data_IF_936668036707
#
_entry.id   IF_936668036707
#
_cell.length_a   1.000
_cell.length_b   1.000
_cell.length_c   1.000
_cell.angle_alpha   90.00
_cell.angle_beta   90.00
_cell.angle_gamma   90.00
#
_symmetry.space_group_name_H-M   'P 1'
#
loop_
_entity.id
_entity.type
_entity.pdbx_description
1 polymer ?
#
# COMPACT_ATOMS: atom_id res chain seq x y z
N UNK A 1 5.95 6.09 18.43
CA UNK A 1 6.19 7.00 18.09
C UNK A 1 4.94 8.57 18.01
N UNK A 2 5.48 10.13 18.10
CA UNK A 2 4.89 11.06 18.07
C UNK A 2 4.57 11.37 17.09
N UNK A 3 3.26 11.80 16.64
CA UNK A 3 3.19 12.84 15.29
C UNK A 3 4.28 13.53 14.66
N UNK A 4 4.78 14.50 15.57
CA UNK A 4 6.12 14.98 14.72
C UNK A 4 7.47 14.27 14.83
N UNK A 5 7.29 13.46 15.28
CA UNK A 5 8.63 12.39 14.96
C UNK A 5 8.33 11.49 13.77
N UNK A 6 6.76 10.47 13.48
CA UNK A 6 6.32 10.63 12.04
C UNK A 6 6.17 11.44 10.70
N UNK A 7 6.17 12.53 11.24
CA UNK A 7 6.34 13.58 9.91
C UNK A 7 7.78 13.77 9.64
N UNK A 8 8.68 13.91 10.38
CA UNK A 8 9.74 14.07 10.66
C UNK A 8 10.53 12.70 9.25
N UNK A 9 9.94 11.78 10.19
CA UNK A 9 10.67 10.44 9.13
C UNK A 9 10.24 11.03 7.63
N UNK A 10 8.96 10.94 7.17
CA UNK A 10 8.41 11.24 6.04
C UNK A 10 8.63 12.37 5.63
N UNK A 11 9.59 13.39 6.00
CA UNK A 11 10.65 14.64 5.65
C UNK A 11 11.66 14.05 5.01
N UNK A 12 12.01 12.83 5.91
CA UNK A 12 13.32 12.30 5.46
C UNK A 12 13.62 11.27 4.36
N UNK A 13 12.18 10.96 4.26
CA UNK A 13 12.19 9.66 3.23
C UNK A 13 11.58 10.53 2.15
N UNK A 14 11.23 11.62 1.70
CA UNK A 14 11.16 12.61 0.48
C UNK A 14 12.24 13.25 0.03
N UNK A 15 13.16 13.67 1.12
CA UNK A 15 14.43 14.14 1.18
C UNK A 15 15.69 13.28 0.00
N UNK A 16 15.06 11.58 0.85
CA UNK A 16 16.02 10.64 0.09
C UNK A 16 15.70 10.20 -1.35
N UNK A 17 14.47 10.75 -1.74
CA UNK A 17 13.59 9.31 -2.25
C UNK A 17 13.13 10.90 -3.54
N UNK A 18 13.42 11.67 -3.90
CA UNK A 18 12.39 13.02 -4.52
C UNK A 18 11.83 13.02 -5.83
N UNK A 19 11.71 11.58 -6.49
CA UNK A 19 11.25 11.34 -7.48
C UNK A 19 10.43 10.48 -7.33
N UNK A 20 10.19 10.17 -6.05
CA UNK A 20 8.73 8.74 -5.54
C UNK A 20 7.45 9.46 -5.32
N UNK A 21 6.57 9.47 -5.64
CA UNK A 21 5.07 10.01 -5.05
C UNK A 21 4.69 9.53 -4.14
N UNK A 22 4.18 10.38 -2.78
CA UNK A 22 3.87 10.60 -1.71
C UNK A 22 2.27 9.75 -1.95
N UNK A 23 2.46 8.53 -1.46
CA UNK A 23 1.16 7.81 -1.42
C UNK A 23 0.42 7.99 -0.04
N UNK A 24 -0.59 8.54 0.70
CA UNK A 24 -0.88 8.37 1.80
C UNK A 24 -2.04 7.04 1.66
N UNK A 25 -2.20 5.93 2.60
CA UNK A 25 -3.43 5.00 2.84
C UNK A 25 -3.61 5.06 3.43
N UNK A 26 -4.83 5.28 3.41
CA UNK A 26 -6.13 5.59 4.40
C UNK A 26 -7.11 4.62 5.10
N UNK A 27 -6.84 4.17 5.75
CA UNK A 27 -7.44 2.85 7.00
C UNK A 27 -9.05 3.57 6.68
N UNK A 28 -10.07 2.00 5.80
CA UNK A 28 -10.96 2.18 5.49
C UNK A 28 -11.76 2.56 7.44
N UNK A 29 -11.44 2.08 8.36
CA UNK A 29 -11.94 2.87 9.62
C UNK A 29 -11.97 3.92 10.04
N UNK A 30 -11.27 5.07 9.00
CA UNK A 30 -11.05 6.05 8.93
C UNK A 30 -12.26 7.18 8.22
N UNK A 31 -13.31 6.65 7.23
CA UNK A 31 -13.88 6.97 6.59
C UNK A 31 -15.00 6.30 7.06
N UNK A 32 -16.09 6.81 8.14
CA UNK A 32 -17.25 5.87 8.65
C UNK A 32 -18.78 6.15 7.65
N UNK A 33 -18.35 7.07 7.07
CA UNK A 33 -19.88 6.36 5.89
C UNK A 33 -19.02 7.52 4.61
N UNK A 34 -20.53 7.01 3.71
CA UNK A 34 -20.52 7.80 2.53
C UNK A 34 -20.74 9.19 2.34
N UNK A 35 -20.81 9.74 3.99
CA UNK A 35 -21.40 11.59 3.89
C UNK A 35 -20.14 12.28 3.13
N UNK A 36 -20.56 13.18 2.53
CA UNK A 36 -19.51 14.47 2.16
C UNK A 36 -18.91 15.62 3.13
N UNK A 37 -18.76 14.41 4.10
CA UNK A 37 -17.69 15.27 5.56
C UNK A 37 -16.61 15.07 5.03
N UNK A 38 -16.23 15.87 6.79
CA UNK A 38 -14.53 15.65 7.01
C UNK A 38 -14.39 14.30 7.64
N UNK A 39 -13.15 13.49 7.39
CA UNK A 39 -12.93 12.73 9.01
C UNK A 39 -11.75 13.19 9.56
N UNK A 40 -11.38 13.47 10.26
CA UNK A 40 -10.01 13.64 11.60
C UNK A 40 -9.37 11.75 11.64
N UNK A 41 -8.26 11.85 10.91
CA UNK A 41 -7.16 10.71 11.66
C UNK A 41 -5.64 10.68 12.07
N UNK A 42 -5.41 9.85 12.48
CA UNK A 42 -3.74 9.90 13.13
C UNK A 42 -3.06 9.52 12.01
N UNK A 43 -1.44 10.23 11.75
CA UNK A 43 -0.50 9.64 11.01
C UNK A 43 0.34 8.51 11.49
N UNK A 44 -0.10 7.91 10.35
CA UNK A 44 0.90 6.44 11.00
C UNK A 44 2.41 6.57 10.24
N UNK A 45 3.00 5.10 10.34
CA UNK A 45 3.98 5.02 9.58
C UNK A 45 4.51 5.51 8.03
N UNK A 46 5.39 6.36 7.46
CA UNK A 46 5.92 6.40 6.37
C UNK A 46 7.21 4.99 6.21
N UNK A 47 6.99 4.63 4.84
CA UNK A 47 7.94 3.32 4.31
C UNK A 47 7.77 3.68 2.54
N UNK A 48 9.68 3.45 2.09
CA UNK A 48 8.98 3.10 0.39
C UNK A 48 8.53 2.05 0.34
N UNK A 49 7.95 1.74 -0.68
CA UNK A 49 6.88 0.78 -0.67
C UNK A 49 6.59 0.69 -2.40
N UNK A 50 6.58 -0.91 -2.76
CA UNK A 50 5.57 -1.02 -4.38
C UNK A 50 4.22 -1.46 -3.68
N UNK A 51 2.82 -0.39 -4.42
CA UNK A 51 1.84 -0.40 -3.86
C UNK A 51 1.47 -1.02 -5.80
N UNK A 52 0.34 -2.08 -5.93
CA UNK A 52 -0.59 -2.18 -6.84
C UNK A 52 -2.14 -2.35 -6.47
N UNK A 53 -2.72 -0.94 -7.58
CA UNK A 53 -4.39 -0.69 -6.96
C UNK A 53 -4.98 -0.83 -8.12
N UNK A 54 -5.97 -1.94 -7.79
CA UNK A 54 -6.52 -2.78 -9.09
C UNK A 54 -8.17 -2.57 -9.21
N UNK A 55 -7.77 -0.46 -8.90
CA UNK A 55 -9.03 0.02 -8.72
C UNK A 55 -10.35 -0.25 -7.38
N UNK A 56 -10.05 -1.62 -7.05
CA UNK A 56 -10.67 -2.21 -5.76
C UNK A 56 -10.30 -1.91 -4.60
N UNK A 57 -9.09 -1.94 -4.36
CA UNK A 57 -8.57 -1.83 -3.26
C UNK A 57 -6.65 -1.68 -3.96
N UNK A 58 -5.73 -1.24 -2.54
CA UNK A 58 -4.33 -1.17 -3.02
C UNK A 58 -3.87 -2.40 -1.95
N UNK A 59 -3.19 -2.75 -3.04
CA UNK A 59 -2.18 -3.90 -2.27
C UNK A 59 -0.65 -3.46 -2.19
N UNK A 60 -0.14 -3.83 -1.03
CA UNK A 60 1.60 -3.62 -0.51
C UNK A 60 2.36 -4.45 -0.45
N UNK A 61 3.33 -5.20 -1.67
CA UNK A 61 3.60 -5.89 -2.14
C UNK A 61 4.59 -6.64 -1.03
N UNK A 62 4.68 -6.29 -0.46
CA UNK A 62 6.02 -6.54 1.13
C UNK A 62 5.02 -7.28 2.01
N UNK A 63 3.87 -6.92 1.77
CA UNK A 63 2.39 -7.74 3.05
C UNK A 63 1.31 -8.45 2.19
N UNK A 64 1.17 -8.49 0.80
CA UNK A 64 0.17 -9.18 -0.17
C UNK A 64 0.96 -10.04 -1.04
N UNK A 65 2.12 -9.60 -1.15
CA UNK A 65 2.20 -10.34 -2.65
C UNK A 65 2.47 -12.07 -2.90
N UNK A 66 2.70 -12.59 -1.36
CA UNK A 66 2.77 -13.77 -1.40
C UNK A 66 1.33 -14.46 -1.15
N UNK A 67 0.24 -13.97 -0.60
CA UNK A 67 -1.28 -13.64 -0.49
C UNK A 67 -1.88 -13.49 -1.76
N UNK A 68 -1.41 -12.75 -2.71
CA UNK A 68 -1.83 -13.08 -4.34
C UNK A 68 -1.44 -13.90 -5.10
N UNK A 69 -0.31 -14.43 -4.60
CA UNK A 69 0.50 -15.82 -5.34
C UNK A 69 -0.34 -16.84 -4.93
N UNK A 70 -0.64 -17.23 -3.74
CA UNK A 70 -1.51 -18.56 -2.94
C UNK A 70 -3.05 -18.52 -3.44
N UNK A 71 -3.20 -17.41 -3.69
CA UNK A 71 -5.15 -16.87 -4.22
C UNK A 71 -5.02 -17.68 -5.50
N UNK A 72 -3.87 -16.98 -6.49
CA UNK A 72 -4.13 -16.94 -7.82
C UNK A 72 -4.25 -19.04 -8.05
N UNK A 73 -2.53 -19.63 -7.62
CA UNK A 73 -2.39 -20.87 -7.12
C UNK A 73 -3.52 -21.67 -7.25
N UNK A 74 -4.56 -21.44 -6.41
CA UNK A 74 -5.32 -22.34 -5.37
C UNK A 74 -6.55 -22.19 -6.01
N UNK A 75 -7.01 -20.93 -7.01
CA UNK A 75 -7.64 -20.73 -7.79
C UNK A 75 -8.20 -21.19 -9.23
N UNK A 76 -6.95 -21.61 -9.82
CA UNK A 76 -6.20 -22.06 -11.27
C UNK A 76 -5.67 -23.69 -11.34
N UNK A 77 -6.08 -24.79 -11.03
CA UNK A 77 -5.76 -26.14 -11.14
C UNK A 77 -4.74 -26.31 -12.37
N UNK A 78 -4.61 -25.45 -13.24
CA UNK A 78 -3.75 -25.82 -14.38
C UNK A 78 -2.48 -24.64 -14.22
N UNK A 79 -2.49 -23.39 -13.35
CA UNK A 79 -1.46 -22.80 -13.13
C UNK A 79 -0.32 -23.78 -12.13
N UNK A 80 0.60 -23.82 -12.99
CA UNK A 80 2.03 -23.70 -11.32
C UNK A 80 2.50 -22.54 -10.50
N UNK A 81 2.84 -22.51 -9.62
CA UNK A 81 3.46 -21.94 -8.56
C UNK A 81 4.21 -20.49 -8.88
N UNK A 82 5.37 -21.53 -9.79
CA UNK A 82 5.80 -20.53 -10.84
C UNK A 82 5.29 -19.62 -11.37
N UNK A 83 4.18 -20.09 -12.33
CA UNK A 83 3.65 -18.96 -13.30
C UNK A 83 2.71 -18.16 -12.30
N UNK A 84 2.17 -18.16 -11.31
CA UNK A 84 1.53 -17.64 -10.37
C UNK A 84 2.27 -16.41 -10.06
N UNK A 85 3.59 -16.63 -9.63
CA UNK A 85 4.61 -15.74 -8.98
C UNK A 85 5.07 -14.94 -10.17
N UNK A 86 5.20 -15.21 -11.36
CA UNK A 86 4.99 -14.25 -12.79
C UNK A 86 3.99 -13.37 -12.89
N UNK A 87 2.60 -14.12 -13.20
CA UNK A 87 1.39 -13.03 -12.83
C UNK A 87 1.49 -11.90 -11.96
N UNK A 88 1.60 -12.11 -10.68
CA UNK A 88 1.81 -11.42 -9.69
C UNK A 88 2.73 -10.55 -10.10
N UNK A 89 3.86 -10.97 -10.01
CA UNK A 89 4.85 -9.44 -10.17
C UNK A 89 5.08 -9.01 -11.68
N UNK A 90 3.81 -9.62 -12.74
CA UNK A 90 3.79 -8.62 -13.89
C UNK A 90 2.85 -7.15 -13.37
N UNK A 91 1.79 -7.53 -12.83
CA UNK A 91 1.40 -6.04 -12.25
C UNK A 91 1.64 -4.78 -12.01
N UNK A 92 0.95 -4.30 -12.20
CA UNK A 92 1.46 -2.49 -12.22
C UNK A 92 2.22 -1.95 -11.13
N UNK A 93 3.11 -2.59 -10.44
CA UNK A 93 3.43 -2.07 -9.19
C UNK A 93 4.19 -0.89 -9.23
N UNK A 94 3.84 -0.01 -8.49
CA UNK A 94 4.46 1.26 -8.79
C UNK A 94 5.36 1.31 -7.08
N UNK A 95 6.34 1.88 -7.65
CA UNK A 95 7.23 2.32 -6.42
C UNK A 95 7.17 3.86 -5.48
N UNK A 96 6.54 3.64 -4.49
CA UNK A 96 6.16 5.19 -4.09
C UNK A 96 6.29 5.67 -2.49
N UNK A 97 6.21 6.32 -1.74
CA UNK A 97 6.74 6.16 -0.62
C UNK A 97 5.26 6.40 0.41
N UNK A 98 4.72 5.44 0.64
CA UNK A 98 3.71 4.76 1.23
C UNK A 98 3.39 5.62 2.52
N UNK A 99 2.41 6.34 2.98
CA UNK A 99 2.31 7.13 4.46
C UNK A 99 1.07 6.52 4.96
N UNK A 100 0.64 5.42 5.96
CA UNK A 100 -0.37 5.22 6.59
C UNK A 100 -1.34 5.94 7.47
N UNK A 101 -2.08 6.42 7.03
CA UNK A 101 -3.11 7.27 7.99
C UNK A 101 -4.16 6.34 8.53
N UNK A 102 -4.34 6.08 10.02
CA UNK A 102 -4.92 5.42 11.23
C UNK A 102 -5.92 6.03 11.67
N UNK A 103 -7.63 5.86 12.28
CA UNK A 103 -7.87 6.28 13.13
C UNK A 103 -7.78 7.33 14.11
#
# INVERSE_FOLDING_TARGET
MKQSERVEQLLNLIQENPGLRICPMVDSEVVADDCYGWWVASWGEAKVEEIWNDDERVYIRSEDEDGLIEVLFDNDDDLTEEEAEKIVSSYEWEKVIAVRIHP
#
